data_IF_879136834936
#
_entry.id   IF_879136834936
#
_cell.length_a   1.000
_cell.length_b   1.000
_cell.length_c   1.000
_cell.angle_alpha   90.00
_cell.angle_beta   90.00
_cell.angle_gamma   90.00
#
_symmetry.space_group_name_H-M   'P 1'
#
loop_
_entity.id
_entity.type
_entity.pdbx_description
1 polymer ?
#
# COMPACT_ATOMS: atom_id res chain seq x y z
N UNK A 1 -7.15 -9.84 -10.02
CA UNK A 1 -5.91 -10.58 -9.69
C UNK A 1 -6.20 -12.05 -9.41
N UNK A 2 -5.24 -12.90 -9.74
CA UNK A 2 -5.33 -14.31 -9.41
C UNK A 2 -4.55 -14.57 -8.14
N UNK A 3 -3.65 -13.63 -7.82
CA UNK A 3 -2.91 -13.66 -6.57
C UNK A 3 -3.79 -13.16 -5.44
N UNK A 4 -3.42 -13.47 -4.22
CA UNK A 4 -4.25 -13.14 -3.07
C UNK A 4 -3.41 -12.53 -1.95
N UNK A 5 -4.09 -12.08 -0.90
CA UNK A 5 -3.45 -11.40 0.21
C UNK A 5 -2.93 -12.38 1.26
N UNK A 6 -1.84 -11.97 1.91
CA UNK A 6 -1.25 -12.73 3.01
C UNK A 6 -1.64 -12.13 4.35
N UNK A 7 -2.92 -11.86 4.54
CA UNK A 7 -3.38 -11.29 5.78
C UNK A 7 -3.05 -9.81 5.90
N UNK A 8 -1.88 -9.50 6.44
CA UNK A 8 -1.43 -8.11 6.55
C UNK A 8 -0.84 -7.65 5.22
N UNK A 9 -0.39 -8.61 4.41
CA UNK A 9 0.07 -8.32 3.06
C UNK A 9 1.09 -7.22 2.99
N UNK A 10 2.27 -7.48 3.51
CA UNK A 10 3.35 -6.53 3.44
C UNK A 10 3.96 -6.61 2.06
N UNK A 11 4.62 -7.72 1.82
CA UNK A 11 5.28 -7.99 0.56
C UNK A 11 4.60 -9.15 -0.16
N UNK A 12 3.27 -9.28 0.04
CA UNK A 12 2.47 -10.35 -0.57
C UNK A 12 2.89 -10.65 -2.02
N UNK A 13 2.50 -9.79 -2.96
CA UNK A 13 2.95 -9.90 -4.33
C UNK A 13 3.44 -8.56 -4.85
N UNK A 14 2.57 -7.57 -4.79
CA UNK A 14 2.90 -6.27 -5.35
C UNK A 14 2.15 -6.03 -6.63
N UNK A 15 0.84 -6.22 -6.58
CA UNK A 15 0.00 -6.11 -7.76
C UNK A 15 -0.82 -4.82 -7.73
N UNK A 16 -1.79 -4.76 -6.83
CA UNK A 16 -2.67 -3.61 -6.71
C UNK A 16 -1.91 -2.36 -6.25
N UNK A 17 -2.11 -1.28 -6.98
CA UNK A 17 -1.51 0.00 -6.66
C UNK A 17 -2.60 1.07 -6.54
N UNK A 18 -3.78 0.62 -6.15
CA UNK A 18 -4.94 1.47 -5.96
C UNK A 18 -5.65 1.09 -4.67
N UNK A 19 -6.11 2.08 -3.93
CA UNK A 19 -6.75 1.84 -2.64
C UNK A 19 -8.02 1.00 -2.79
N UNK A 20 -8.63 0.62 -1.67
CA UNK A 20 -9.89 -0.09 -1.72
C UNK A 20 -10.95 0.78 -2.41
N UNK A 21 -10.86 2.08 -2.20
CA UNK A 21 -11.69 3.04 -2.90
C UNK A 21 -11.00 3.46 -4.20
N UNK A 22 -11.60 4.38 -4.93
CA UNK A 22 -11.06 4.77 -6.22
C UNK A 22 -9.91 5.77 -6.13
N UNK A 23 -9.13 5.68 -5.05
CA UNK A 23 -8.00 6.59 -4.86
C UNK A 23 -6.73 6.00 -5.46
N UNK A 24 -6.00 6.80 -6.22
CA UNK A 24 -4.71 6.38 -6.74
C UNK A 24 -3.67 6.35 -5.62
N UNK A 25 -3.00 5.21 -5.48
CA UNK A 25 -1.91 5.10 -4.51
C UNK A 25 -0.72 5.96 -4.92
N UNK A 26 -0.46 6.98 -4.13
CA UNK A 26 0.73 7.78 -4.28
C UNK A 26 1.98 6.95 -3.99
N UNK A 27 3.01 7.13 -4.82
CA UNK A 27 4.26 6.37 -4.73
C UNK A 27 4.90 6.50 -3.35
N UNK A 28 5.49 5.40 -2.90
CA UNK A 28 6.20 5.37 -1.62
C UNK A 28 7.45 6.23 -1.68
N UNK A 29 8.04 6.32 -2.85
CA UNK A 29 9.24 7.10 -3.06
C UNK A 29 8.88 8.59 -3.16
N UNK A 30 7.59 8.87 -3.29
CA UNK A 30 7.11 10.23 -3.43
C UNK A 30 6.72 10.79 -2.08
N UNK A 31 7.30 11.93 -1.72
CA UNK A 31 6.91 12.63 -0.50
C UNK A 31 5.84 13.67 -0.83
N UNK A 32 5.30 13.56 -2.03
CA UNK A 32 4.20 14.37 -2.49
C UNK A 32 3.20 13.47 -3.21
N UNK A 33 1.87 13.69 -3.07
CA UNK A 33 1.28 14.78 -2.27
C UNK A 33 1.57 14.70 -0.77
N UNK A 34 1.45 13.51 -0.18
CA UNK A 34 1.54 13.37 1.27
C UNK A 34 2.99 13.13 1.73
N UNK A 35 3.47 13.99 2.61
CA UNK A 35 4.83 13.88 3.15
C UNK A 35 4.89 12.82 4.26
N UNK A 36 4.94 11.57 3.82
CA UNK A 36 4.86 10.42 4.72
C UNK A 36 6.24 9.91 5.14
N UNK A 37 6.34 9.29 6.30
CA UNK A 37 7.60 8.71 6.73
C UNK A 37 7.63 7.21 6.47
N UNK A 38 6.75 6.74 5.59
CA UNK A 38 6.81 5.36 5.13
C UNK A 38 7.35 5.31 3.71
N UNK A 39 8.66 5.36 3.59
CA UNK A 39 9.32 5.35 2.29
C UNK A 39 10.24 4.14 2.22
N UNK A 40 10.63 3.70 1.01
CA UNK A 40 11.53 2.56 0.84
C UNK A 40 12.92 2.81 1.44
N UNK A 41 13.13 4.02 1.94
CA UNK A 41 14.35 4.35 2.67
C UNK A 41 14.11 4.20 4.17
N UNK A 42 12.85 4.09 4.54
CA UNK A 42 12.44 4.00 5.94
C UNK A 42 12.00 2.59 6.29
N UNK A 43 11.36 1.95 5.33
CA UNK A 43 10.86 0.60 5.51
C UNK A 43 11.25 -0.26 4.32
N UNK A 44 12.54 -0.48 4.10
CA UNK A 44 13.04 -1.24 2.96
C UNK A 44 12.64 -2.71 3.05
N UNK A 45 12.52 -3.19 4.28
CA UNK A 45 12.20 -4.59 4.54
C UNK A 45 10.70 -4.84 4.41
N UNK A 46 9.97 -3.82 3.96
CA UNK A 46 8.54 -3.94 3.75
C UNK A 46 8.21 -3.80 2.28
N UNK A 47 9.29 -3.63 1.52
CA UNK A 47 9.25 -3.59 0.06
C UNK A 47 8.34 -2.51 -0.49
N UNK A 48 8.70 -1.26 -0.22
CA UNK A 48 7.90 -0.12 -0.70
C UNK A 48 8.20 0.13 -2.18
N UNK A 49 7.67 -0.76 -3.01
CA UNK A 49 7.87 -0.74 -4.45
C UNK A 49 6.85 0.14 -5.14
N UNK A 50 7.33 1.07 -5.96
CA UNK A 50 6.47 1.93 -6.77
C UNK A 50 5.42 2.66 -5.95
N UNK A 51 4.20 2.12 -5.99
CA UNK A 51 3.06 2.68 -5.29
C UNK A 51 2.10 1.57 -4.92
N UNK A 52 2.63 0.35 -4.94
CA UNK A 52 1.87 -0.85 -4.61
C UNK A 52 1.32 -0.78 -3.21
N UNK A 53 0.14 -1.35 -3.01
CA UNK A 53 -0.44 -1.44 -1.68
C UNK A 53 0.40 -2.34 -0.78
N UNK A 54 1.39 -1.74 -0.14
CA UNK A 54 2.26 -2.44 0.78
C UNK A 54 1.75 -2.25 2.20
N UNK A 55 2.47 -2.81 3.15
CA UNK A 55 2.14 -2.61 4.55
C UNK A 55 3.41 -2.32 5.35
N UNK A 56 4.00 -1.13 5.15
CA UNK A 56 5.21 -0.73 5.87
C UNK A 56 4.96 -0.43 7.34
N UNK A 57 3.96 0.41 7.61
CA UNK A 57 3.64 0.80 8.98
C UNK A 57 3.27 -0.39 9.85
N UNK A 58 2.58 -1.36 9.26
CA UNK A 58 2.17 -2.54 9.99
C UNK A 58 0.71 -2.47 10.41
N UNK A 59 -0.17 -2.41 9.43
CA UNK A 59 -1.60 -2.40 9.69
C UNK A 59 -2.13 -3.82 9.59
N UNK A 60 -3.44 -3.98 9.69
CA UNK A 60 -4.07 -5.29 9.56
C UNK A 60 -4.13 -5.72 8.10
N UNK A 61 -3.99 -4.76 7.20
CA UNK A 61 -4.11 -5.00 5.77
C UNK A 61 -3.26 -4.02 4.98
N UNK A 62 -2.98 -4.33 3.71
CA UNK A 62 -2.24 -3.44 2.80
C UNK A 62 -2.85 -2.06 2.74
N UNK A 63 -2.01 -1.05 2.67
CA UNK A 63 -2.48 0.32 2.63
C UNK A 63 -1.53 1.19 1.83
N UNK A 64 -1.98 2.39 1.47
CA UNK A 64 -1.14 3.31 0.75
C UNK A 64 -1.60 4.74 0.99
N UNK A 65 -0.87 5.69 0.42
CA UNK A 65 -1.22 7.10 0.55
C UNK A 65 -1.96 7.54 -0.69
N UNK A 66 -3.10 8.18 -0.52
CA UNK A 66 -3.90 8.57 -1.65
C UNK A 66 -3.36 9.84 -2.29
N UNK A 67 -3.45 9.93 -3.60
CA UNK A 67 -3.09 11.13 -4.32
C UNK A 67 -4.16 12.21 -4.17
N UNK A 68 -4.95 12.11 -3.10
CA UNK A 68 -6.01 13.07 -2.82
C UNK A 68 -5.71 13.83 -1.55
N UNK A 69 -6.24 15.03 -1.45
CA UNK A 69 -6.15 15.81 -0.23
C UNK A 69 -7.38 15.55 0.64
N UNK A 70 -8.32 14.79 0.08
CA UNK A 70 -9.56 14.45 0.77
C UNK A 70 -9.27 13.50 1.92
N UNK A 71 -8.42 12.54 1.64
CA UNK A 71 -8.06 11.50 2.58
C UNK A 71 -6.55 11.33 2.59
N UNK A 72 -6.00 10.87 3.69
CA UNK A 72 -4.57 10.62 3.76
C UNK A 72 -4.26 9.23 3.21
N UNK A 73 -4.17 8.25 4.09
CA UNK A 73 -3.93 6.88 3.68
C UNK A 73 -5.24 6.10 3.55
N UNK A 74 -5.18 4.99 2.83
CA UNK A 74 -6.35 4.16 2.58
C UNK A 74 -5.91 2.70 2.53
N UNK A 75 -6.77 1.81 2.99
CA UNK A 75 -6.54 0.38 2.87
C UNK A 75 -6.76 -0.07 1.44
N UNK A 76 -6.36 -1.29 1.14
CA UNK A 76 -6.60 -1.87 -0.17
C UNK A 76 -7.22 -3.25 -0.02
N UNK A 77 -8.26 -3.52 -0.79
CA UNK A 77 -8.92 -4.81 -0.73
C UNK A 77 -8.25 -5.80 -1.68
N UNK A 78 -7.28 -6.52 -1.14
CA UNK A 78 -6.65 -7.61 -1.87
C UNK A 78 -7.44 -8.88 -1.57
N UNK A 79 -7.55 -9.84 -2.53
CA UNK A 79 -8.23 -11.12 -2.28
C UNK A 79 -7.53 -11.92 -1.18
N UNK A 80 -7.91 -13.17 -1.00
CA UNK A 80 -7.36 -13.96 0.09
C UNK A 80 -7.60 -15.44 -0.13
N UNK A 81 -6.53 -16.18 -0.35
CA UNK A 81 -6.61 -17.63 -0.45
C UNK A 81 -6.80 -18.21 0.94
N UNK A 82 -6.38 -17.44 1.94
CA UNK A 82 -6.47 -17.84 3.34
C UNK A 82 -7.77 -17.33 3.94
N UNK A 83 -8.89 -17.82 3.43
CA UNK A 83 -10.19 -17.43 3.94
C UNK A 83 -10.54 -18.32 5.13
#
# INVERSE_FOLDING_TARGET
>A
TYQCLKGTGENYRGNVAVTVSGHTCQHWSAQTPHTHNRTPENFPSKNLDENYCRNPDGKRAPWCHTTNSQVRWEYCKIPSCDS
#
